data_IF_389378637559
#
_entry.id   IF_389378637559
#
_cell.length_a   1.000
_cell.length_b   1.000
_cell.length_c   1.000
_cell.angle_alpha   90.00
_cell.angle_beta   90.00
_cell.angle_gamma   90.00
#
_symmetry.space_group_name_H-M   'P 1'
#
loop_
_entity.id
_entity.type
_entity.pdbx_description
1 polymer ?
#
# COMPACT_ATOMS: atom_id res chain seq x y z
N UNK A 1 0.15 -23.73 4.89
CA UNK A 1 -0.76 -23.99 3.34
C UNK A 1 -1.46 -22.78 2.68
N UNK A 2 -0.72 -22.42 1.32
CA UNK A 2 -0.88 -20.84 0.82
C UNK A 2 -2.57 -21.29 0.13
N UNK A 3 -3.29 -20.06 0.76
CA UNK A 3 -4.35 -19.55 0.37
C UNK A 3 -4.58 -18.37 -1.12
N UNK A 4 -5.47 -19.58 -1.52
CA UNK A 4 -5.29 -18.41 -2.90
C UNK A 4 -7.03 -18.03 -2.70
N UNK A 5 -7.19 -16.78 -3.75
CA UNK A 5 -8.57 -16.02 -3.74
C UNK A 5 -9.03 -16.28 -5.11
N UNK A 6 -10.00 -15.93 -5.39
CA UNK A 6 -10.82 -16.14 -6.56
C UNK A 6 -11.16 -14.63 -6.66
N UNK A 7 -11.54 -14.18 -7.67
CA UNK A 7 -11.98 -12.53 -8.32
C UNK A 7 -13.35 -12.32 -7.42
N UNK A 8 -14.33 -13.47 -7.07
CA UNK A 8 -15.85 -13.59 -7.06
C UNK A 8 -15.76 -13.56 -5.19
N UNK A 9 -14.70 -14.35 -4.31
CA UNK A 9 -14.15 -14.24 -2.90
C UNK A 9 -13.82 -12.65 -2.57
N UNK A 10 -12.91 -12.61 -3.01
CA UNK A 10 -12.12 -10.74 -3.04
C UNK A 10 -12.97 -9.75 -3.57
N UNK A 11 -13.99 -9.86 -4.62
CA UNK A 11 -15.23 -8.68 -4.78
C UNK A 11 -16.09 -8.98 -3.81
N UNK A 12 -16.54 -9.53 -3.14
CA UNK A 12 -17.54 -10.43 -1.66
C UNK A 12 -16.71 -9.83 -0.47
N UNK A 13 -15.32 -10.35 -0.37
CA UNK A 13 -14.94 -10.17 0.84
C UNK A 13 -14.65 -8.36 1.13
N UNK A 14 -14.18 -7.55 -0.07
CA UNK A 14 -13.43 -6.61 -0.23
C UNK A 14 -14.86 -5.67 -0.36
N UNK A 15 -16.44 -5.83 -0.40
CA UNK A 15 -17.40 -4.85 -1.05
C UNK A 15 -17.06 -4.05 -1.89
N UNK A 16 -16.06 -4.42 -2.98
CA UNK A 16 -15.79 -3.92 -4.12
C UNK A 16 -16.61 -5.18 -5.67
N UNK A 17 -16.97 -3.99 -6.28
CA UNK A 17 -18.17 -4.63 -7.14
C UNK A 17 -16.96 -5.72 -8.39
N UNK A 18 -17.23 -6.74 -8.69
CA UNK A 18 -16.49 -7.49 -9.32
C UNK A 18 -15.71 -7.35 -10.23
N UNK A 19 -16.57 -6.71 -11.77
CA UNK A 19 -16.20 -5.50 -12.93
C UNK A 19 -15.10 -4.76 -12.15
N UNK A 20 -15.23 -3.73 -11.22
CA UNK A 20 -13.86 -3.46 -10.93
C UNK A 20 -12.90 -3.78 -10.32
N UNK A 21 -13.16 -4.52 -9.91
CA UNK A 21 -11.97 -5.51 -9.37
C UNK A 21 -10.90 -6.15 -10.74
N UNK A 22 -11.79 -6.99 -11.14
CA UNK A 22 -11.22 -7.53 -12.56
C UNK A 22 -10.48 -6.48 -13.32
N UNK A 23 -11.27 -5.17 -13.43
CA UNK A 23 -9.90 -4.10 -14.17
C UNK A 23 -9.44 -3.80 -13.45
N UNK A 24 -9.10 -3.78 -12.35
CA UNK A 24 -7.71 -3.16 -11.73
C UNK A 24 -7.08 -4.76 -11.43
N UNK A 25 -7.43 -5.57 -11.14
CA UNK A 25 -6.40 -6.77 -11.73
C UNK A 25 -5.55 -7.30 -12.60
N UNK A 26 -6.68 -6.68 -14.07
CA UNK A 26 -5.65 -6.48 -15.26
C UNK A 26 -4.54 -5.56 -15.26
N UNK A 27 -5.00 -4.30 -14.47
CA UNK A 27 -3.95 -3.17 -14.78
C UNK A 27 -2.72 -3.02 -13.68
N UNK A 28 -2.84 -4.22 -12.85
CA UNK A 28 -1.92 -3.66 -11.24
C UNK A 28 -1.27 -5.57 -11.46
N UNK A 29 -1.78 -6.14 -12.28
CA UNK A 29 -1.03 -7.39 -12.20
C UNK A 29 -0.50 -8.00 -13.40
N UNK A 30 0.49 -8.74 -13.66
CA UNK A 30 1.10 -9.03 -15.21
C UNK A 30 -0.46 -10.19 -15.87
N UNK A 31 -0.30 -10.23 -17.02
CA UNK A 31 -1.34 -11.29 -17.51
C UNK A 31 -1.44 -12.59 -16.43
N UNK A 32 -2.54 -13.26 -16.74
CA UNK A 32 -2.56 -14.61 -16.12
C UNK A 32 -1.52 -15.52 -16.74
N UNK A 33 -1.13 -16.04 -15.60
CA UNK A 33 -0.38 -17.19 -16.49
C UNK A 33 -0.57 -18.33 -16.86
N UNK A 34 -2.13 -18.73 -16.35
CA UNK A 34 -2.72 -19.87 -16.65
C UNK A 34 -4.00 -19.72 -17.36
N UNK A 35 -4.47 -17.91 -17.85
CA UNK A 35 -5.48 -17.87 -18.90
C UNK A 35 -4.70 -17.63 -19.93
N UNK A 36 -3.74 -17.99 -20.85
CA UNK A 36 -3.61 -18.41 -21.90
C UNK A 36 -3.38 -19.94 -22.77
N UNK A 37 -3.48 -20.48 -21.13
CA UNK A 37 -3.17 -22.45 -21.20
C UNK A 37 -4.46 -23.39 -21.49
N UNK A 38 -5.34 -22.46 -20.99
CA UNK A 38 -6.60 -23.28 -21.09
C UNK A 38 -7.94 -22.03 -21.15
N UNK A 39 -8.85 -21.76 -21.88
CA UNK A 39 -9.66 -21.15 -21.76
C UNK A 39 -10.72 -21.43 -20.87
N UNK A 40 -11.52 -20.86 -19.79
CA UNK A 40 -12.05 -20.83 -18.70
C UNK A 40 -11.42 -20.86 -17.23
N UNK A 41 -10.09 -21.42 -17.25
CA UNK A 41 -9.64 -20.77 -15.56
C UNK A 41 -9.87 -19.49 -15.13
N UNK A 42 -10.18 -19.19 -14.11
CA UNK A 42 -10.28 -18.32 -13.52
C UNK A 42 -9.29 -17.64 -12.44
N UNK A 43 -8.57 -16.89 -12.66
CA UNK A 43 -7.31 -16.29 -11.77
C UNK A 43 -7.68 -16.18 -10.18
N UNK A 44 -6.56 -16.96 -10.08
CA UNK A 44 -6.55 -17.15 -8.39
C UNK A 44 -5.07 -16.33 -8.23
N UNK A 45 -5.29 -15.92 -6.99
CA UNK A 45 -4.78 -14.55 -6.42
C UNK A 45 -4.02 -14.64 -5.21
N UNK A 46 -2.39 -14.85 -5.24
CA UNK A 46 -2.15 -15.22 -3.24
C UNK A 46 -2.71 -13.23 -3.21
N UNK A 47 -2.31 -13.67 -1.45
CA UNK A 47 -2.76 -12.73 -0.49
C UNK A 47 -2.18 -11.35 -0.38
N UNK A 48 -0.56 -11.68 -1.20
CA UNK A 48 0.51 -10.90 -1.69
C UNK A 48 -0.44 -9.96 -2.70
N UNK A 49 -0.70 -10.85 -4.13
CA UNK A 49 -1.31 -10.26 -5.23
C UNK A 49 -2.41 -9.33 -5.44
N UNK A 50 -3.30 -9.87 -4.58
CA UNK A 50 -4.72 -9.54 -3.56
C UNK A 50 -4.57 -8.47 -3.15
N UNK A 51 -3.43 -7.72 -2.15
CA UNK A 51 -3.48 -6.81 -1.51
C UNK A 51 -2.50 -5.66 -2.45
N UNK A 52 -1.87 -6.57 -3.24
CA UNK A 52 -1.17 -5.22 -4.91
C UNK A 52 -2.02 -4.17 -5.41
N UNK A 53 -3.36 -5.35 -5.60
CA UNK A 53 -4.31 -5.05 -6.44
C UNK A 53 -5.09 -3.87 -5.56
N UNK A 54 -5.81 -4.54 -4.28
CA UNK A 54 -6.25 -3.52 -3.39
C UNK A 54 -5.84 -2.15 -3.05
N UNK A 55 -4.60 -2.02 -3.21
CA UNK A 55 -3.75 -0.85 -2.76
C UNK A 55 -3.63 -0.49 -4.18
N UNK A 56 -3.25 -0.61 -5.19
CA UNK A 56 -3.74 -0.03 -6.29
C UNK A 56 -5.11 0.50 -6.79
N UNK A 57 -6.11 -0.03 -6.85
CA UNK A 57 -7.35 0.24 -6.90
C UNK A 57 -7.81 1.56 -5.64
N UNK A 58 -7.21 1.41 -4.43
CA UNK A 58 -7.40 2.57 -3.39
C UNK A 58 -7.00 3.59 -3.90
N UNK A 59 -6.31 3.59 -4.57
CA UNK A 59 -5.48 4.64 -5.22
C UNK A 59 -5.96 5.73 -5.89
N UNK A 60 -6.67 4.36 -7.24
CA UNK A 60 -7.39 4.90 -8.14
C UNK A 60 -8.86 5.77 -7.69
N UNK A 61 -9.57 4.97 -6.44
CA UNK A 61 -10.77 5.33 -6.27
C UNK A 61 -10.63 6.39 -5.04
N UNK A 62 -9.86 6.51 -4.28
CA UNK A 62 -9.81 7.18 -3.25
C UNK A 62 -8.86 8.55 -3.01
N UNK A 63 -7.78 7.73 -3.47
CA UNK A 63 -7.17 9.10 -4.43
C UNK A 63 -7.48 9.87 -5.54
N UNK A 64 -8.01 9.04 -6.20
CA UNK A 64 -8.20 9.57 -7.59
C UNK A 64 -7.13 9.98 -8.81
N UNK A 65 -6.09 8.70 -8.41
CA UNK A 65 -4.95 9.06 -9.09
C UNK A 65 -5.47 8.30 -10.57
N UNK A 66 -4.83 8.77 -11.71
CA UNK A 66 -4.76 7.95 -13.02
C UNK A 66 -4.18 6.84 -12.54
N UNK A 67 -4.28 5.37 -13.43
CA UNK A 67 -4.22 4.28 -13.40
C UNK A 67 -2.68 3.97 -13.62
N UNK A 68 -2.44 4.84 -14.63
CA UNK A 68 -0.47 5.00 -15.03
C UNK A 68 -0.23 5.55 -13.77
N UNK A 69 -0.52 6.42 -13.28
CA UNK A 69 0.59 6.71 -11.62
C UNK A 69 -0.26 5.82 -10.67
N UNK A 70 -0.87 5.43 -10.44
CA UNK A 70 -1.09 4.38 -9.59
C UNK A 70 -0.31 3.48 -9.46
N UNK A 71 0.12 2.75 -10.87
CA UNK A 71 1.05 1.67 -11.49
C UNK A 71 2.10 2.10 -11.47
N UNK A 72 3.15 3.31 -11.64
CA UNK A 72 3.98 3.60 -11.12
C UNK A 72 4.44 3.74 -9.80
N UNK A 73 3.72 4.15 -8.92
CA UNK A 73 3.65 4.40 -7.36
C UNK A 73 4.09 3.18 -6.80
N UNK A 74 3.36 2.00 -7.57
CA UNK A 74 3.05 0.87 -6.83
C UNK A 74 4.63 0.05 -7.14
N UNK A 75 5.35 0.28 -8.66
CA UNK A 75 6.73 0.15 -8.85
C UNK A 75 7.43 0.92 -8.19
N UNK A 76 7.75 1.87 -7.77
CA UNK A 76 8.61 2.77 -7.25
C UNK A 76 8.68 2.10 -5.84
N UNK A 77 7.68 1.79 -5.18
CA UNK A 77 7.44 1.49 -3.50
C UNK A 77 7.36 0.28 -3.52
N UNK A 78 7.72 -0.85 -4.68
CA UNK A 78 7.68 -2.06 -4.28
C UNK A 78 8.86 -2.71 -3.74
N UNK A 79 9.98 -2.65 -3.94
CA UNK A 79 10.76 -2.99 -2.91
C UNK A 79 10.76 -2.33 -1.31
N UNK A 80 10.92 -1.43 -0.96
CA UNK A 80 10.33 -0.94 -0.08
C UNK A 80 8.93 -1.66 0.84
N UNK A 81 7.85 -1.93 0.23
CA UNK A 81 6.78 -2.57 0.59
C UNK A 81 7.05 -4.18 0.78
N UNK A 82 7.84 -4.75 0.05
CA UNK A 82 8.66 -5.87 0.38
C UNK A 82 9.64 -6.29 1.68
N UNK A 83 10.19 -5.31 1.82
CA UNK A 83 11.10 -5.22 3.07
C UNK A 83 10.60 -4.69 3.97
N UNK A 84 9.84 -3.86 4.19
CA UNK A 84 8.95 -3.96 5.39
C UNK A 84 7.50 -4.70 5.64
N UNK A 85 7.78 -5.88 4.81
CA UNK A 85 6.69 -7.33 5.06
C UNK A 85 5.09 -6.78 4.70
N UNK A 86 4.83 -5.91 3.80
CA UNK A 86 3.61 -5.50 3.18
C UNK A 86 3.29 -6.63 2.28
N UNK A 87 4.03 -7.72 1.58
CA UNK A 87 4.06 -8.21 0.88
C UNK A 87 4.14 -9.62 1.20
N UNK A 88 4.40 -9.80 2.91
CA UNK A 88 4.80 -11.10 3.10
C UNK A 88 3.43 -11.66 4.06
N UNK A 89 1.84 -11.81 3.14
CA UNK A 89 1.12 -12.13 3.84
C UNK A 89 0.35 -13.39 3.93
N UNK A 90 1.54 -14.01 5.32
CA UNK A 90 1.14 -15.65 5.06
C UNK A 90 -0.55 -15.85 6.04
N UNK A 91 -1.37 -16.74 5.50
CA UNK A 91 -2.39 -17.19 6.05
C UNK A 91 -2.69 -17.58 7.39
N UNK A 92 -1.76 -18.51 7.52
CA UNK A 92 -1.30 -18.87 9.48
C UNK A 92 -0.61 -17.66 9.79
N UNK A 93 -1.18 -17.03 11.12
CA UNK A 93 -0.47 -15.76 11.74
C UNK A 93 0.75 -15.56 12.54
N UNK A 94 1.83 -16.50 11.75
CA UNK A 94 2.96 -16.53 11.60
C UNK A 94 3.83 -15.34 10.35
N UNK A 95 3.56 -14.08 10.91
CA UNK A 95 4.92 -13.13 10.26
C UNK A 95 5.87 -13.48 10.88
N UNK A 96 6.54 -14.56 10.03
CA UNK A 96 7.70 -14.43 10.12
C UNK A 96 8.64 -13.32 9.43
N UNK A 97 9.51 -12.55 10.53
CA UNK A 97 10.79 -11.49 10.52
C UNK A 97 10.18 -10.53 9.90
N UNK A 98 9.28 -9.44 9.99
CA UNK A 98 9.46 -8.28 10.98
C UNK A 98 10.19 -8.41 11.76
N UNK A 99 11.51 -8.26 12.14
CA UNK A 99 12.49 -8.37 13.35
C UNK A 99 11.45 -7.42 14.54
N UNK A 100 11.24 -8.47 15.92
CA UNK A 100 10.37 -8.40 17.25
C UNK A 100 11.21 -6.96 17.51
N UNK A 101 11.95 -6.50 16.95
CA UNK A 101 12.65 -5.56 17.41
C UNK A 101 12.38 -3.90 16.39
N UNK A 102 11.46 -4.29 15.94
CA UNK A 102 11.04 -2.70 14.98
C UNK A 102 9.76 -2.02 15.63
N UNK A 103 10.62 -1.07 16.29
CA UNK A 103 9.72 -0.18 17.06
C UNK A 103 8.52 0.56 16.29
N UNK A 104 8.12 0.66 15.29
CA UNK A 104 7.28 1.12 14.42
C UNK A 104 5.89 0.19 14.28
N UNK A 105 4.83 1.32 14.84
CA UNK A 105 3.53 0.75 14.99
C UNK A 105 2.69 1.01 13.80
N UNK A 106 3.41 2.14 13.09
CA UNK A 106 2.21 2.82 11.84
C UNK A 106 3.05 3.43 11.24
N UNK A 107 3.30 3.50 9.29
CA UNK A 107 3.36 3.36 8.43
C UNK A 107 2.20 4.13 7.64
N UNK A 108 2.92 5.70 7.32
CA UNK A 108 1.99 6.55 6.55
C UNK A 108 2.76 6.65 4.82
N UNK A 109 2.92 6.83 3.88
CA UNK A 109 3.29 7.19 2.94
C UNK A 109 2.57 8.44 2.20
N UNK A 110 3.50 9.61 2.23
CA UNK A 110 3.32 10.55 1.49
C UNK A 110 3.61 10.84 -0.04
N UNK A 111 2.43 11.01 -0.97
CA UNK A 111 3.03 11.08 -2.75
C UNK A 111 2.95 12.15 -2.80
N UNK A 112 4.48 12.72 -2.96
CA UNK A 112 4.57 13.99 -3.27
C UNK A 112 5.09 14.03 -4.85
N UNK A 113 4.05 14.60 -5.51
CA UNK A 113 4.50 14.72 -7.48
C UNK A 113 5.70 16.02 -7.78
N UNK A 114 6.68 15.57 -8.08
CA UNK A 114 7.57 16.85 -8.76
C UNK A 114 7.34 17.12 -10.06
N UNK A 115 7.41 18.56 -9.98
CA UNK A 115 7.18 19.22 -11.16
C UNK A 115 8.28 18.91 -11.94
N UNK A 116 7.68 18.51 -13.11
CA UNK A 116 8.61 18.34 -14.77
C UNK A 116 8.06 18.33 -15.71
N UNK A 117 8.88 17.95 -16.95
CA UNK A 117 8.62 18.33 -18.02
C UNK A 117 6.81 17.66 -18.42
N UNK A 118 6.01 18.70 -18.78
CA UNK A 118 4.50 18.22 -19.09
C UNK A 118 4.48 16.84 -20.26
N UNK A 119 5.27 16.62 -20.93
CA UNK A 119 5.19 15.82 -21.76
C UNK A 119 5.94 14.22 -21.24
N UNK A 120 6.86 14.20 -20.56
CA UNK A 120 7.09 12.98 -19.48
C UNK A 120 6.22 12.44 -18.40
N UNK A 121 6.38 11.20 -17.94
CA UNK A 121 5.22 10.76 -16.88
C UNK A 121 5.87 11.62 -15.45
N UNK A 122 4.96 11.64 -15.04
CA UNK A 122 4.72 12.43 -13.48
C UNK A 122 5.70 11.57 -12.76
N UNK A 123 6.78 12.03 -12.23
CA UNK A 123 7.44 11.53 -11.39
C UNK A 123 6.91 12.41 -9.85
N UNK A 124 7.29 11.08 -8.99
CA UNK A 124 7.00 11.11 -7.52
C UNK A 124 8.24 10.84 -6.23
N UNK A 125 8.15 11.72 -5.49
CA UNK A 125 8.97 11.23 -4.13
C UNK A 125 7.85 11.12 -3.09
N UNK A 126 8.76 10.21 -2.36
CA UNK A 126 7.91 9.74 -1.41
C UNK A 126 8.61 9.88 -0.10
N UNK A 127 8.00 10.43 0.67
CA UNK A 127 7.51 10.71 2.28
C UNK A 127 7.25 9.23 3.07
N UNK A 128 8.26 8.76 3.84
CA UNK A 128 7.39 7.21 4.71
C UNK A 128 7.90 7.99 6.42
N UNK A 129 6.50 8.56 6.82
CA UNK A 129 6.57 8.57 8.15
C UNK A 129 6.10 7.41 8.78
N UNK A 130 6.72 7.27 9.75
CA UNK A 130 6.57 5.84 10.64
C UNK A 130 6.80 6.32 12.10
N UNK A 131 6.12 5.77 12.69
CA UNK A 131 4.87 6.27 14.43
C UNK A 131 5.45 5.14 14.84
N UNK A 132 6.53 5.44 15.89
CA UNK A 132 6.88 4.48 16.75
C UNK A 132 5.98 4.64 17.97
N UNK A 133 5.90 5.80 18.80
CA UNK A 133 5.44 6.13 19.81
C UNK A 133 4.32 6.89 19.80
N UNK A 134 2.95 6.70 20.53
CA UNK A 134 2.16 7.90 21.14
C UNK A 134 1.54 8.23 22.70
N UNK A 135 2.27 9.28 23.06
CA UNK A 135 2.04 9.24 24.49
C UNK A 135 1.34 10.62 25.12
N UNK A 136 0.05 10.28 25.82
CA UNK A 136 -0.71 11.52 26.14
C UNK A 136 0.33 12.05 27.41
N UNK A 137 0.70 13.47 27.16
CA UNK A 137 1.44 13.76 28.16
C UNK A 137 0.52 15.16 28.84
N UNK A 138 0.22 15.54 30.39
CA UNK A 138 -0.34 16.19 30.65
C UNK A 138 0.75 17.86 30.88
N UNK A 139 0.54 18.72 30.37
CA UNK A 139 1.25 19.91 30.30
C UNK A 139 0.56 21.15 31.29
N UNK A 140 0.58 21.39 32.30
CA UNK A 140 -0.06 22.43 33.08
C UNK A 140 -1.85 22.26 32.79
N UNK A 141 -2.30 21.07 33.15
CA UNK A 141 -3.52 20.81 32.96
C UNK A 141 -4.13 21.24 31.62
N UNK A 142 -2.98 20.83 30.44
CA UNK A 142 -3.74 20.98 29.10
C UNK A 142 -3.23 19.28 28.49
N UNK A 143 -4.39 18.88 27.98
CA UNK A 143 -3.58 17.20 27.77
C UNK A 143 -3.59 17.22 26.00
N UNK A 144 -2.07 17.09 25.78
CA UNK A 144 -1.00 17.00 24.91
C UNK A 144 -0.95 15.48 24.10
N UNK A 145 -0.73 15.24 23.24
CA UNK A 145 -0.22 14.01 22.54
C UNK A 145 0.73 14.56 22.29
N UNK A 146 2.14 13.55 22.53
CA UNK A 146 3.29 12.98 22.24
C UNK A 146 3.60 12.05 21.14
N UNK A 147 4.17 12.45 19.74
CA UNK A 147 4.58 11.59 18.72
C UNK A 147 5.72 11.52 18.49
N UNK A 148 5.97 10.34 18.74
CA UNK A 148 7.66 9.60 18.19
C UNK A 148 7.58 9.31 16.87
N UNK A 149 8.42 9.82 16.01
CA UNK A 149 8.20 8.87 14.89
C UNK A 149 8.93 9.16 13.87
N UNK A 150 9.55 8.05 12.71
CA UNK A 150 10.72 8.24 12.20
C UNK A 150 10.39 8.80 10.64
N UNK A 151 11.14 9.54 10.05
CA UNK A 151 11.02 9.87 8.09
C UNK A 151 12.08 9.34 7.29
N UNK A 152 11.81 8.65 6.55
CA UNK A 152 12.49 8.33 5.75
C UNK A 152 12.20 8.37 4.37
N UNK A 153 12.69 9.03 2.90
CA UNK A 153 12.23 9.52 1.76
C UNK A 153 12.94 8.41 0.69
N UNK A 154 11.83 8.07 -0.43
CA UNK A 154 12.49 7.41 -1.38
C UNK A 154 12.28 8.13 -2.83
N UNK A 155 12.95 8.16 -3.72
CA UNK A 155 12.79 8.35 -5.11
C UNK A 155 14.82 9.74 -4.97
N UNK A 156 14.55 10.70 -6.03
CA UNK A 156 16.18 11.10 -6.25
C UNK A 156 16.41 12.15 -5.31
N UNK A 157 17.33 12.96 -4.75
CA UNK A 157 17.83 13.62 -3.73
C UNK A 157 17.94 14.79 -4.32
N UNK A 158 18.37 15.09 -4.87
CA UNK A 158 18.07 16.72 -5.52
C UNK A 158 16.87 17.14 -5.92
N UNK A 159 15.80 16.34 -5.65
CA UNK A 159 14.11 17.11 -5.49
C UNK A 159 13.36 17.51 -4.59
N UNK A 160 13.77 16.96 -3.02
CA UNK A 160 13.70 16.81 -1.99
C UNK A 160 13.40 18.57 -1.85
N UNK A 161 14.37 19.82 -1.80
CA UNK A 161 13.65 20.94 -1.52
C UNK A 161 13.13 21.02 -2.27
N UNK A 162 12.60 21.53 -3.67
CA UNK A 162 11.56 21.47 -4.01
C UNK A 162 10.09 21.21 -3.99
N UNK A 163 9.90 19.85 -3.49
CA UNK A 163 9.23 19.46 -2.68
C UNK A 163 8.72 19.32 -1.38
N UNK A 164 9.63 20.05 -0.72
CA UNK A 164 9.26 20.47 1.07
C UNK A 164 8.08 21.95 1.05
N UNK A 165 8.32 22.33 -0.04
CA UNK A 165 7.35 23.22 -0.14
C UNK A 165 5.98 23.65 -0.62
N UNK A 166 5.99 22.28 -1.42
CA UNK A 166 4.47 21.80 -1.97
C UNK A 166 4.04 20.73 -1.35
N UNK A 167 3.54 20.19 -0.45
CA UNK A 167 3.17 18.93 0.52
C UNK A 167 1.64 18.71 -0.16
N UNK A 168 2.01 17.72 -0.70
CA UNK A 168 0.74 17.10 -1.28
C UNK A 168 0.13 16.38 -0.06
N UNK A 169 -1.15 16.57 -0.09
CA UNK A 169 -2.23 16.33 0.75
C UNK A 169 -2.46 14.58 0.12
N UNK A 170 -2.36 14.13 -0.64
CA UNK A 170 -2.14 12.66 -1.14
C UNK A 170 -1.08 11.48 0.03
N UNK A 171 -2.25 10.94 0.63
CA UNK A 171 -1.47 10.10 1.95
C UNK A 171 -2.05 8.60 1.77
N UNK A 172 -1.17 7.51 2.09
CA UNK A 172 -1.43 6.05 2.10
C UNK A 172 -1.18 5.96 3.61
N UNK A 173 -2.55 5.20 4.11
CA UNK A 173 -2.15 4.71 5.51
C UNK A 173 -2.01 3.59 5.32
N UNK A 174 -0.86 3.23 4.72
CA UNK A 174 -0.23 1.61 4.23
C UNK A 174 -0.54 0.37 5.30
N UNK A 175 0.20 0.66 6.59
CA UNK A 175 -0.12 -0.26 7.95
C UNK A 175 -1.82 -0.18 7.77
N UNK A 176 -2.70 0.91 7.93
CA UNK A 176 -4.11 0.53 8.18
C UNK A 176 -4.57 -0.47 7.19
N UNK A 177 -4.20 0.32 5.89
CA UNK A 177 -4.77 -0.74 4.69
C UNK A 177 -4.60 -1.80 4.63
N UNK A 178 -3.53 -2.18 4.66
CA UNK A 178 -3.22 -4.13 4.91
C UNK A 178 -3.63 -4.48 6.12
N UNK A 179 -3.88 -3.71 7.41
CA UNK A 179 -4.36 -4.60 8.82
C UNK A 179 -6.31 -4.72 8.13
N UNK A 180 -6.83 -3.42 7.20
CA UNK A 180 -7.93 -3.50 6.61
C UNK A 180 -8.07 -5.11 5.95
N UNK A 181 -7.29 -4.96 4.78
CA UNK A 181 -7.42 -6.00 3.95
C UNK A 181 -7.80 -6.99 4.40
N UNK A 182 -6.16 -7.44 5.71
CA UNK A 182 -6.05 -8.52 5.56
C UNK A 182 -7.59 -9.43 6.94
N UNK A 183 -7.99 -8.13 7.32
CA UNK A 183 -9.57 -8.21 8.28
C UNK A 183 -10.40 -8.54 7.43
N UNK A 184 -10.45 -8.04 6.57
CA UNK A 184 -11.70 -8.33 5.29
C UNK A 184 -11.60 -10.03 4.51
N UNK A 185 -10.50 -10.25 4.57
CA UNK A 185 -10.23 -11.70 3.99
C UNK A 185 -9.91 -12.75 4.71
N UNK A 186 -10.28 -12.58 6.46
CA UNK A 186 -10.43 -13.19 7.25
C UNK A 186 -9.20 -13.87 7.99
N UNK A 187 -8.11 -13.02 7.46
CA UNK A 187 -6.81 -12.97 8.19
C UNK A 187 -6.32 -12.47 9.50
N UNK A 188 -6.51 -13.89 10.49
CA UNK A 188 -6.00 -12.48 11.33
C UNK A 188 -4.78 -11.71 11.91
N UNK A 189 -5.00 -10.84 12.34
CA UNK A 189 -3.62 -9.65 12.68
C UNK A 189 -3.62 -10.80 14.21
N UNK A 190 -2.31 -10.88 14.42
CA UNK A 190 -2.52 -11.58 15.98
C UNK A 190 -1.22 -10.10 16.67
#
# INVERSE_FOLDING_TARGET
MIKFYTNRELAAFLDINLAKWKRWSREFLPPDPLGGLQSGYARQYSSKDAFKVFLGGYMVSEMKLAVAEARRILADLGSWLKDNGFYELRANGKTETVSDNNPVKEYTIRVCPVEGDPIKPPLFLYRIDGLMERTRIDHGGLSAVKYIFFETWLGYETDRKAVESNISDKRIPITRLKDHFLDKIGIKIM
#
